data_IF_038127843775
#
_entry.id   IF_038127843775
#
_cell.length_a   1.000
_cell.length_b   1.000
_cell.length_c   1.000
_cell.angle_alpha   90.00
_cell.angle_beta   90.00
_cell.angle_gamma   90.00
#
_symmetry.space_group_name_H-M   'P 1'
#
loop_
_entity.id
_entity.type
_entity.pdbx_description
1 polymer ?
#
# COMPACT_ATOMS: atom_id res chain seq x y z
N UNK A 1 -12.91 -21.76 -14.61
CA UNK A 1 -13.73 -20.65 -13.31
C UNK A 1 -12.32 -19.88 -12.04
N UNK A 2 -11.73 -20.79 -11.72
CA UNK A 2 -10.62 -20.47 -10.47
C UNK A 2 -9.66 -19.62 -10.92
N UNK A 3 -9.10 -19.73 -12.24
CA UNK A 3 -7.88 -18.92 -13.08
C UNK A 3 -8.00 -17.22 -13.28
N UNK A 4 -9.71 -16.82 -13.56
CA UNK A 4 -9.71 -16.25 -13.50
C UNK A 4 -10.07 -15.20 -12.20
N UNK A 5 -10.36 -15.99 -11.26
CA UNK A 5 -10.14 -15.03 -9.55
C UNK A 5 -8.64 -15.10 -9.23
N UNK A 6 -7.61 -15.86 -9.86
CA UNK A 6 -6.57 -15.85 -9.31
C UNK A 6 -5.91 -14.75 -10.04
N UNK A 7 -6.09 -14.00 -11.63
CA UNK A 7 -5.61 -13.09 -12.39
C UNK A 7 -5.93 -11.68 -12.00
N UNK A 8 -7.81 -11.79 -11.38
CA UNK A 8 -8.18 -10.72 -10.96
C UNK A 8 -7.06 -10.17 -9.26
N UNK A 9 -7.24 -11.30 -8.38
CA UNK A 9 -6.96 -11.11 -7.44
C UNK A 9 -5.16 -10.78 -7.15
N UNK A 10 -4.13 -10.82 -7.93
CA UNK A 10 -3.00 -10.58 -8.22
C UNK A 10 -2.84 -9.19 -8.96
N UNK A 11 -3.77 -8.95 -10.22
CA UNK A 11 -4.06 -7.70 -10.62
C UNK A 11 -4.51 -6.55 -8.90
N UNK A 12 -5.40 -6.76 -8.35
CA UNK A 12 -5.67 -6.22 -7.39
C UNK A 12 -4.71 -6.16 -6.64
N UNK A 13 -3.69 -6.95 -5.68
CA UNK A 13 -2.66 -6.55 -5.21
C UNK A 13 -1.04 -6.05 -6.14
N UNK A 14 -1.21 -6.17 -7.46
CA UNK A 14 0.00 -5.40 -8.24
C UNK A 14 -0.48 -3.41 -7.85
N UNK A 15 -2.29 -3.54 -8.45
CA UNK A 15 -2.50 -2.30 -8.59
C UNK A 15 -2.10 -1.87 -6.67
N UNK A 16 -2.44 -2.18 -6.24
CA UNK A 16 -2.36 -1.56 -4.33
C UNK A 16 -1.04 -1.52 -3.94
N UNK A 17 -0.31 -2.40 -5.02
CA UNK A 17 1.23 -2.16 -4.07
C UNK A 17 1.94 -1.07 -4.86
N UNK A 18 1.43 -0.73 -6.09
CA UNK A 18 1.96 0.39 -6.57
C UNK A 18 1.61 1.82 -6.28
N UNK A 19 0.35 1.81 -5.70
CA UNK A 19 -0.41 3.17 -5.65
C UNK A 19 0.07 3.31 -3.91
N UNK A 20 0.88 2.17 -3.25
CA UNK A 20 1.11 2.35 -1.73
C UNK A 20 2.65 2.73 -1.81
N UNK A 21 3.75 2.76 -3.21
CA UNK A 21 4.69 3.00 -3.17
C UNK A 21 4.51 4.46 -2.81
N UNK A 22 4.20 5.90 -3.22
CA UNK A 22 4.39 7.31 -2.78
C UNK A 22 4.38 7.30 -1.20
N UNK A 23 3.27 6.43 -0.73
CA UNK A 23 2.54 6.87 0.61
C UNK A 23 3.99 6.15 1.21
N UNK A 24 4.61 5.49 0.93
CA UNK A 24 5.94 4.82 1.54
C UNK A 24 7.03 5.76 1.32
N UNK A 25 7.54 6.60 0.48
CA UNK A 25 8.42 7.52 0.13
C UNK A 25 8.18 8.47 0.78
N UNK A 26 7.04 9.23 1.25
CA UNK A 26 6.66 10.42 1.96
C UNK A 26 6.32 10.12 2.96
N UNK A 27 5.98 8.93 3.51
CA UNK A 27 5.91 8.40 5.20
C UNK A 27 7.64 8.31 5.55
N UNK A 28 8.89 8.30 4.67
CA UNK A 28 9.73 7.76 5.38
C UNK A 28 10.54 9.69 5.56
N UNK A 29 10.15 10.59 4.90
CA UNK A 29 10.71 11.81 5.65
C UNK A 29 10.24 12.63 6.13
N UNK A 30 8.74 11.92 6.54
CA UNK A 30 8.01 13.01 7.86
C UNK A 30 8.50 12.21 9.26
N UNK A 31 8.34 13.25 10.03
CA UNK A 31 8.66 12.75 11.68
C UNK A 31 7.38 11.80 12.17
N UNK A 32 7.77 10.46 12.73
CA UNK A 32 7.45 9.79 13.39
C UNK A 32 6.41 10.21 14.17
N UNK A 33 4.66 9.85 14.34
CA UNK A 33 4.19 9.79 14.96
C UNK A 33 3.35 12.06 14.71
N UNK A 34 3.72 12.35 13.44
CA UNK A 34 2.80 13.36 12.90
C UNK A 34 1.66 13.19 12.67
N UNK A 35 1.24 14.56 12.29
CA UNK A 35 0.07 14.09 11.65
C UNK A 35 0.17 14.31 10.24
N UNK A 36 1.00 14.41 9.48
CA UNK A 36 1.52 14.09 8.21
C UNK A 36 1.85 12.27 8.15
N UNK A 37 2.71 11.97 9.05
CA UNK A 37 3.15 10.47 9.33
C UNK A 37 1.83 9.44 9.83
N UNK A 38 0.71 9.77 10.26
CA UNK A 38 -0.83 9.77 10.46
C UNK A 38 -1.43 9.21 9.48
N UNK A 39 -1.62 10.37 8.15
CA UNK A 39 -2.15 10.24 7.15
C UNK A 39 -1.79 9.39 5.98
N UNK A 40 -0.24 9.37 6.50
CA UNK A 40 0.66 8.34 5.41
C UNK A 40 0.13 6.90 5.54
N UNK A 41 -0.55 6.42 6.73
CA UNK A 41 -0.90 4.81 7.28
C UNK A 41 -2.49 4.58 6.90
N UNK A 42 -3.61 5.72 7.36
CA UNK A 42 -4.71 6.00 7.31
C UNK A 42 -5.55 6.23 5.71
N UNK A 43 -5.03 6.90 4.92
CA UNK A 43 -5.19 7.46 3.87
C UNK A 43 -5.03 5.72 3.10
N UNK A 44 -3.68 5.55 2.83
CA UNK A 44 -3.41 3.96 2.62
C UNK A 44 -4.55 3.01 2.72
N UNK A 45 -5.35 2.82 3.99
CA UNK A 45 -5.84 1.47 4.42
C UNK A 45 -7.22 1.95 4.17
N UNK A 46 -7.64 3.80 3.88
CA UNK A 46 -8.73 4.05 3.30
C UNK A 46 -9.21 3.33 2.08
N UNK A 47 -8.18 3.44 0.84
CA UNK A 47 -7.90 3.68 -0.04
C UNK A 47 -8.27 2.12 -0.32
N UNK A 48 -7.49 0.87 0.55
CA UNK A 48 -7.61 -0.79 0.60
C UNK A 48 -9.00 -0.65 0.73
N UNK A 49 -9.80 -0.02 1.38
CA UNK A 49 -11.28 -0.24 2.15
C UNK A 49 -12.30 -0.03 0.31
N UNK A 50 -11.84 1.36 -0.09
CA UNK A 50 -12.44 1.89 -1.26
C UNK A 50 -12.33 0.86 -2.05
N UNK A 51 -11.26 -0.09 -2.43
CA UNK A 51 -11.12 -0.58 -4.00
C UNK A 51 -11.51 -2.13 -3.48
N UNK A 52 -11.79 -2.31 -2.04
CA UNK A 52 -11.81 -3.34 -2.55
C UNK A 52 -13.64 -3.61 -2.12
N UNK A 53 -14.43 -2.78 -2.06
CA UNK A 53 -15.99 -2.14 -1.60
C UNK A 53 -16.29 -2.04 -3.41
N UNK A 54 -15.26 -0.89 -4.48
CA UNK A 54 -15.38 -1.09 -5.90
C UNK A 54 -15.18 -2.18 -6.72
N UNK A 55 -14.21 -3.51 -5.88
CA UNK A 55 -14.08 -4.47 -6.44
C UNK A 55 -15.33 -5.93 -6.42
N UNK A 56 -15.85 -5.55 -5.65
CA UNK A 56 -16.77 -6.47 -4.66
C UNK A 56 -15.52 -7.53 -3.95
N UNK A 57 -14.43 -7.65 -3.73
CA UNK A 57 -13.45 -8.42 -3.51
C UNK A 57 -13.98 -9.13 -2.26
N UNK A 58 -14.00 -10.76 -2.19
CA UNK A 58 -14.05 -11.41 -0.36
C UNK A 58 -13.20 -11.03 0.23
N UNK A 59 -14.27 -10.74 1.54
CA UNK A 59 -13.21 -10.58 3.21
C UNK A 59 -12.01 -11.71 3.09
N UNK A 60 -12.31 -12.53 2.37
CA UNK A 60 -10.71 -13.37 2.37
C UNK A 60 -10.01 -13.18 2.00
N UNK A 61 -9.58 -11.92 1.07
CA UNK A 61 -8.61 -11.57 0.33
C UNK A 61 -8.44 -10.04 1.26
N UNK A 62 -8.76 -9.61 2.30
CA UNK A 62 -8.22 -8.69 2.85
C UNK A 62 -6.41 -8.75 3.74
N UNK A 63 -6.40 -9.53 4.08
CA UNK A 63 -4.73 -10.61 4.25
C UNK A 63 -3.92 -10.09 3.12
N UNK A 64 -4.60 -10.32 1.90
CA UNK A 64 -3.71 -9.75 0.47
C UNK A 64 -3.68 -8.13 0.59
N UNK A 65 -5.27 -7.90 0.71
CA UNK A 65 -4.84 -6.41 0.47
C UNK A 65 -4.07 -5.73 1.39
N UNK A 66 -3.48 -5.80 2.57
CA UNK A 66 -3.01 -5.74 4.11
C UNK A 66 -1.35 -5.68 3.68
N UNK A 67 -1.11 -7.44 3.01
CA UNK A 67 -0.08 -7.53 2.68
C UNK A 67 0.52 -6.59 1.40
N UNK A 68 -0.16 -6.80 0.29
CA UNK A 68 0.06 -5.67 -0.84
C UNK A 68 0.15 -4.01 -0.19
N UNK A 69 -0.02 -3.42 0.42
CA UNK A 69 -0.46 -2.17 1.43
C UNK A 69 1.37 -2.10 2.30
N UNK A 70 1.53 -3.02 2.92
CA UNK A 70 2.91 -3.15 3.49
C UNK A 70 3.76 -3.00 2.96
N UNK A 71 3.55 -3.96 1.86
CA UNK A 71 4.48 -4.09 0.40
C UNK A 71 4.69 -2.94 -0.13
N UNK A 72 4.27 -2.51 -0.76
CA UNK A 72 4.27 -1.16 -1.51
C UNK A 72 5.00 0.18 -0.05
N UNK A 73 4.33 0.19 0.71
CA UNK A 73 5.18 1.41 1.76
C UNK A 73 6.33 0.41 2.08
N UNK A 74 6.64 -0.39 2.59
CA UNK A 74 8.49 -0.68 2.57
C UNK A 74 9.00 -0.19 1.26
N UNK A 75 8.42 -1.04 0.11
CA UNK A 75 9.21 -0.54 -1.05
C UNK A 75 9.52 0.85 -1.78
N UNK A 76 8.57 1.73 -1.50
CA UNK A 76 8.92 3.32 -0.99
C UNK A 76 9.69 3.84 -0.12
N UNK A 77 9.45 3.38 0.96
CA UNK A 77 10.71 3.49 2.12
C UNK A 77 11.81 3.44 1.49
N UNK A 78 12.23 2.17 1.02
CA UNK A 78 13.81 1.64 0.21
C UNK A 78 14.00 2.67 -0.73
N UNK A 79 13.23 3.10 -1.48
CA UNK A 79 13.45 3.75 -2.52
C UNK A 79 14.21 5.34 -2.77
N UNK A 80 13.44 5.34 -0.99
CA UNK A 80 14.08 6.72 -0.84
C UNK A 80 15.06 6.81 0.07
N UNK A 81 15.41 5.91 1.29
CA UNK A 81 16.34 5.20 1.84
C UNK A 81 17.83 5.59 1.63
N UNK A 82 18.06 5.21 0.23
CA UNK A 82 18.86 5.54 -0.55
C UNK A 82 19.88 6.89 -0.48
N UNK A 83 19.07 7.76 0.14
CA UNK A 83 19.20 9.23 -0.66
C UNK A 83 19.47 9.93 0.78
N UNK A 84 20.06 9.67 1.75
CA UNK A 84 19.97 9.69 3.30
C UNK A 84 21.28 9.41 3.60
N UNK A 85 22.36 9.66 3.03
CA UNK A 85 23.84 9.97 3.30
C UNK A 85 24.18 11.64 2.89
N UNK A 86 23.71 12.42 3.34
CA UNK A 86 24.20 14.26 3.06
C UNK A 86 23.86 14.71 4.79
N UNK A 87 24.70 14.62 5.74
CA UNK A 87 25.08 15.16 6.52
C UNK A 87 25.66 14.56 7.92
#
# INVERSE_FOLDING_TARGET
MSNQYIGLSAIIFLFLTLINIPFGMVRSTVPRFSRKWGRCIYIPILLGIVVRRLTLASYKLIPLFIAATILGQILGGSLKGDKQHWD
#
